data_IF_971871041562
#
_entry.id   IF_971871041562
#
_cell.length_a   1.000
_cell.length_b   1.000
_cell.length_c   1.000
_cell.angle_alpha   90.00
_cell.angle_beta   90.00
_cell.angle_gamma   90.00
#
_symmetry.space_group_name_H-M   'P 1'
#
loop_
_entity.id
_entity.type
_entity.pdbx_description
1 polymer ?
#
# COMPACT_ATOMS: atom_id res chain seq x y z
N UNK A 1 0.60 19.24 12.67
CA UNK A 1 0.00 18.47 12.76
C UNK A 1 -1.19 18.36 12.30
N UNK A 2 -0.96 18.11 10.71
CA UNK A 2 -1.80 17.30 9.52
C UNK A 2 -2.29 16.03 10.54
N UNK A 3 -3.35 16.17 10.44
CA UNK A 3 -4.22 14.76 10.91
C UNK A 3 -4.51 14.27 9.61
N UNK A 4 -3.59 12.76 9.86
CA UNK A 4 -3.64 12.01 8.07
C UNK A 4 -4.95 11.33 8.13
N UNK A 5 -5.46 12.13 7.42
CA UNK A 5 -6.90 11.60 6.60
C UNK A 5 -6.34 10.35 5.52
N UNK A 6 -7.34 9.71 5.41
CA UNK A 6 -6.93 8.02 4.84
C UNK A 6 -6.60 8.93 3.36
N UNK A 7 -5.48 8.32 2.44
CA UNK A 7 -5.06 8.42 1.38
C UNK A 7 -5.85 7.43 0.70
N UNK A 8 -5.48 6.48 0.99
CA UNK A 8 -6.30 5.04 -0.25
C UNK A 8 -7.75 5.00 -0.64
N UNK A 9 -8.89 5.35 0.42
CA UNK A 9 -10.06 5.25 0.01
C UNK A 9 -10.17 6.68 -0.64
N UNK A 10 -9.56 7.96 -0.76
CA UNK A 10 -9.95 9.19 -1.34
C UNK A 10 -8.97 8.87 -3.21
N UNK A 11 -8.16 7.73 -3.15
CA UNK A 11 -7.67 7.22 -4.17
C UNK A 11 -7.97 6.20 -4.97
N UNK A 12 -8.89 5.81 -4.27
CA UNK A 12 -9.75 4.51 -4.70
C UNK A 12 -10.95 5.46 -5.83
N UNK A 13 -11.21 6.57 -5.43
CA UNK A 13 -12.48 7.21 -5.54
C UNK A 13 -12.27 8.09 -7.16
N UNK A 14 -10.97 8.68 -7.04
CA UNK A 14 -10.36 9.48 -8.14
C UNK A 14 -10.05 8.18 -9.38
N UNK A 15 -9.24 7.75 -9.01
CA UNK A 15 -9.39 6.34 -9.89
C UNK A 15 -10.75 5.51 -10.97
N UNK A 16 -11.71 5.40 -9.75
CA UNK A 16 -12.97 5.60 -10.70
C UNK A 16 -13.59 6.03 -11.22
N UNK A 17 -13.24 7.39 -11.35
CA UNK A 17 -13.51 8.73 -11.97
C UNK A 17 -12.84 8.11 -13.51
N UNK A 18 -12.18 7.55 -13.50
CA UNK A 18 -11.21 7.05 -14.36
C UNK A 18 -11.38 5.60 -15.26
N UNK A 19 -12.35 5.06 -15.00
CA UNK A 19 -12.83 3.67 -15.09
C UNK A 19 -12.42 2.49 -14.24
N UNK A 20 -11.27 2.87 -13.70
CA UNK A 20 -10.59 1.95 -12.62
C UNK A 20 -11.09 1.44 -11.66
N UNK A 21 -11.67 0.36 -11.45
CA UNK A 21 -12.74 -0.14 -10.67
C UNK A 21 -12.18 -1.11 -9.54
N UNK A 22 -11.36 -1.46 -9.72
CA UNK A 22 -10.15 -2.47 -9.09
C UNK A 22 -9.38 -2.24 -9.05
N UNK A 23 -8.69 -1.46 -7.99
CA UNK A 23 -7.73 -0.76 -7.41
C UNK A 23 -7.09 -1.14 -6.11
N UNK A 24 -8.61 -0.85 -5.39
CA UNK A 24 -8.28 -1.94 -3.65
C UNK A 24 -7.53 -3.27 -3.43
N UNK A 25 -6.60 -3.67 -2.96
CA UNK A 25 -6.19 -4.75 -2.06
C UNK A 25 -6.99 -4.99 -0.72
N UNK A 26 -8.10 -5.76 -1.55
CA UNK A 26 -8.77 -5.89 -0.12
C UNK A 26 -8.46 -6.85 0.91
N UNK A 27 -8.84 -6.45 2.31
CA UNK A 27 -8.19 -7.62 3.09
C UNK A 27 -6.93 -7.84 3.67
N UNK A 28 -6.12 -6.69 2.77
CA UNK A 28 -4.56 -6.28 3.43
C UNK A 28 -4.85 -5.58 4.91
N UNK A 29 -4.32 -6.02 6.03
CA UNK A 29 -3.98 -5.10 6.95
C UNK A 29 -3.09 -4.87 7.57
N UNK A 30 -2.67 -3.49 8.07
CA UNK A 30 -1.39 -3.15 8.87
C UNK A 30 -1.06 -4.10 10.01
N UNK A 31 0.46 -3.71 9.45
CA UNK A 31 0.49 -5.06 10.52
C UNK A 31 0.88 -4.66 12.15
N UNK A 32 1.26 -3.24 12.20
CA UNK A 32 0.69 -2.20 13.56
C UNK A 32 -0.25 -1.01 13.28
N UNK A 33 -1.01 -0.57 13.89
CA UNK A 33 -2.16 0.29 13.65
C UNK A 33 -1.19 1.52 13.74
N UNK A 34 -0.33 1.83 14.27
CA UNK A 34 0.53 2.74 14.28
C UNK A 34 1.45 3.24 13.36
N UNK A 35 1.96 2.24 12.18
CA UNK A 35 3.02 2.36 11.43
C UNK A 35 2.99 3.46 10.67
N UNK A 36 3.69 3.96 9.82
CA UNK A 36 3.75 4.58 9.08
C UNK A 36 2.86 4.81 7.39
N UNK A 37 2.36 5.35 7.01
CA UNK A 37 1.96 5.53 5.90
C UNK A 37 2.62 5.20 4.62
N UNK A 38 1.99 3.94 3.72
CA UNK A 38 3.14 3.38 3.09
C UNK A 38 2.92 4.02 1.59
N UNK A 39 3.92 4.17 0.94
CA UNK A 39 3.80 5.03 -0.33
C UNK A 39 4.93 4.85 -1.37
N UNK A 40 5.56 4.19 -2.02
CA UNK A 40 6.22 3.40 -2.97
C UNK A 40 6.26 3.06 -4.55
N UNK A 41 6.87 2.70 -5.18
CA UNK A 41 6.98 1.90 -6.58
C UNK A 41 6.51 0.27 -6.31
N UNK A 42 5.80 -0.55 -6.75
CA UNK A 42 5.99 -2.14 -6.61
C UNK A 42 6.95 -2.76 -7.23
N UNK A 43 7.79 -3.32 -6.51
CA UNK A 43 8.71 -4.46 -7.00
C UNK A 43 8.26 -5.77 -6.43
N UNK A 44 7.33 -6.58 -7.38
CA UNK A 44 7.04 -7.58 -7.37
C UNK A 44 7.61 -8.96 -7.33
N UNK A 45 7.07 -9.59 -6.40
CA UNK A 45 7.43 -11.46 -6.60
C UNK A 45 6.26 -11.67 -6.88
N UNK A 46 6.41 -13.37 -7.82
CA UNK A 46 5.33 -14.43 -8.27
C UNK A 46 5.75 -15.49 -7.53
N UNK A 47 4.74 -15.43 -6.34
CA UNK A 47 5.01 -16.97 -5.69
C UNK A 47 3.86 -17.77 -6.43
N UNK A 48 4.13 -19.07 -6.39
CA UNK A 48 3.36 -20.37 -6.59
C UNK A 48 3.58 -21.05 -5.56
N UNK A 49 2.05 -22.20 -5.51
CA UNK A 49 2.41 -23.47 -4.44
C UNK A 49 3.67 -24.40 -4.68
N UNK A 50 4.54 -24.81 -3.62
CA UNK A 50 5.86 -25.54 -3.60
C UNK A 50 5.31 -26.90 -4.19
N UNK A 51 6.53 -27.57 -4.71
CA UNK A 51 6.36 -28.64 -5.23
C UNK A 51 7.47 -29.32 -4.85
N UNK A 52 7.21 -30.78 -3.77
CA UNK A 52 7.94 -31.47 -2.65
C UNK A 52 9.64 -31.76 -3.16
N UNK A 53 8.83 -32.47 -4.90
CA UNK A 53 10.64 -33.44 -5.13
C UNK A 53 11.33 -31.73 -5.87
N UNK A 54 10.59 -30.44 -6.42
CA UNK A 54 11.40 -29.70 -6.42
C UNK A 54 12.04 -28.84 -5.12
N UNK A 55 11.25 -28.22 -4.69
CA UNK A 55 11.21 -27.25 -3.59
C UNK A 55 12.08 -28.08 -2.38
N UNK A 56 13.61 -27.83 -1.74
CA UNK A 56 13.92 -28.09 -0.96
C UNK A 56 14.10 -27.33 0.11
N UNK A 57 14.31 -27.32 1.28
CA UNK A 57 15.35 -26.15 1.91
C UNK A 57 16.73 -26.07 1.92
N UNK A 58 17.55 -26.78 1.05
CA UNK A 58 18.77 -26.39 0.56
C UNK A 58 18.73 -25.90 -0.42
N UNK A 59 17.40 -25.50 -1.16
CA UNK A 59 17.55 -24.90 -2.81
C UNK A 59 17.08 -23.52 -2.23
N UNK A 60 15.89 -23.38 -1.12
CA UNK A 60 15.61 -22.48 -0.66
C UNK A 60 16.93 -21.25 0.25
N UNK A 61 18.06 -22.64 0.97
CA UNK A 61 18.71 -21.06 1.50
C UNK A 61 20.28 -20.76 0.77
N UNK A 62 19.92 -21.47 -0.71
CA UNK A 62 20.52 -20.97 -1.50
C UNK A 62 21.05 -19.03 -1.77
N UNK A 63 22.22 -18.74 -1.90
CA UNK A 63 22.15 -17.35 -2.28
C UNK A 63 21.49 -16.74 -3.07
N UNK A 64 21.44 -17.48 -4.25
CA UNK A 64 20.91 -17.56 -5.94
C UNK A 64 19.28 -17.62 -5.85
N UNK A 65 18.61 -18.43 -4.56
CA UNK A 65 17.12 -18.27 -4.08
C UNK A 65 16.56 -16.88 -4.82
N UNK A 66 15.39 -17.27 -5.71
CA UNK A 66 15.01 -15.71 -6.01
C UNK A 66 14.17 -15.14 -4.69
N UNK A 67 13.87 -15.83 -4.06
CA UNK A 67 13.75 -15.37 -2.39
C UNK A 67 14.17 -14.37 -1.99
N UNK A 68 15.40 -14.75 -2.11
CA UNK A 68 16.74 -13.82 -1.43
C UNK A 68 17.04 -12.85 -2.53
N UNK A 69 17.33 -13.18 -3.54
CA UNK A 69 18.06 -11.83 -4.33
C UNK A 69 16.67 -11.27 -4.13
N UNK A 70 15.33 -11.40 -4.64
CA UNK A 70 14.31 -10.12 -4.92
C UNK A 70 14.02 -9.56 -3.18
N UNK A 71 14.63 -9.99 -2.10
CA UNK A 71 15.28 -9.27 -1.15
C UNK A 71 16.26 -7.97 -1.47
N UNK A 72 17.35 -8.74 -1.63
CA UNK A 72 18.71 -7.88 -2.33
C UNK A 72 18.49 -6.86 -3.46
N UNK A 73 17.40 -7.20 -4.16
CA UNK A 73 17.70 -6.24 -5.34
C UNK A 73 16.41 -5.40 -5.43
N UNK A 74 15.48 -5.84 -4.37
CA UNK A 74 14.85 -4.26 -4.14
C UNK A 74 15.20 -3.22 -4.24
N UNK A 75 14.58 -2.30 -4.92
CA UNK A 75 15.37 -0.91 -4.45
C UNK A 75 14.42 -0.03 -3.49
N UNK A 76 15.72 0.78 -3.09
CA UNK A 76 15.33 1.83 -2.00
C UNK A 76 13.99 2.48 -2.38
N UNK A 77 13.26 2.60 -1.51
CA UNK A 77 12.01 3.61 -1.51
C UNK A 77 10.91 2.79 -2.37
N UNK A 78 11.12 1.58 -3.41
CA UNK A 78 10.10 0.56 -3.27
C UNK A 78 9.64 -0.05 -2.52
N UNK A 79 8.49 -0.38 -2.76
CA UNK A 79 7.53 -1.31 -2.15
C UNK A 79 7.64 -3.00 -2.78
N UNK A 80 7.95 -3.93 -1.61
CA UNK A 80 8.41 -5.68 -2.00
C UNK A 80 6.53 -6.16 -2.29
N UNK A 81 5.93 -6.63 -2.94
CA UNK A 81 4.70 -7.03 -3.60
C UNK A 81 5.16 -8.57 -3.53
N UNK A 82 4.60 -9.07 -2.08
CA UNK A 82 4.92 -10.64 -2.55
C UNK A 82 3.15 -10.86 -2.89
N UNK A 83 3.10 -11.89 -3.85
CA UNK A 83 2.23 -12.79 -4.56
C UNK A 83 1.64 -13.71 -4.26
N UNK A 84 1.29 -14.23 -3.04
CA UNK A 84 1.45 -16.30 -3.16
C UNK A 84 0.07 -16.28 -3.65
N UNK A 85 -1.10 -15.62 -4.26
CA UNK A 85 -2.59 -16.52 -4.69
C UNK A 85 -3.14 -16.00 -4.02
N UNK A 86 -3.21 -15.47 -2.41
CA UNK A 86 -4.29 -15.42 -1.39
C UNK A 86 -3.32 -16.59 -0.23
N UNK A 87 -2.51 -17.72 -0.71
CA UNK A 87 -2.08 -18.85 0.14
C UNK A 87 -1.60 -17.92 1.70
N UNK A 88 -2.22 -18.27 2.18
CA UNK A 88 -2.25 -18.30 3.89
C UNK A 88 -1.20 -19.45 4.60
N UNK A 89 -1.19 -20.64 4.15
CA UNK A 89 -0.32 -21.67 5.10
C UNK A 89 0.53 -21.58 5.11
N UNK A 90 1.59 -21.11 4.16
CA UNK A 90 2.82 -20.21 4.65
C UNK A 90 3.38 -18.89 5.01
N UNK A 91 4.56 -18.52 5.53
CA UNK A 91 4.84 -17.01 5.43
C UNK A 91 5.63 -16.60 4.44
N UNK A 92 5.36 -15.26 3.76
CA UNK A 92 6.47 -15.36 2.49
C UNK A 92 7.43 -14.30 2.86
N UNK A 93 7.38 -13.58 4.13
CA UNK A 93 8.64 -13.43 4.75
C UNK A 93 8.56 -13.42 6.56
N UNK A 94 9.94 -13.46 6.92
CA UNK A 94 10.56 -12.92 8.28
C UNK A 94 10.89 -11.71 8.71
N UNK A 95 11.21 -11.51 9.80
CA UNK A 95 11.50 -10.58 10.69
C UNK A 95 13.05 -10.01 10.18
N UNK A 96 13.91 -11.42 10.09
CA UNK A 96 14.84 -10.90 9.06
C UNK A 96 15.01 -10.43 7.94
N UNK A 97 13.93 -10.63 7.01
CA UNK A 97 14.38 -10.00 5.76
C UNK A 97 13.13 -8.82 5.38
N UNK A 98 12.20 -8.70 6.57
CA UNK A 98 12.03 -7.13 6.79
C UNK A 98 12.97 -6.12 7.18
N UNK A 99 13.96 -6.23 8.54
CA UNK A 99 15.06 -5.74 9.09
C UNK A 99 16.05 -5.54 7.58
N UNK A 100 16.31 -6.64 6.97
CA UNK A 100 17.32 -6.34 5.70
C UNK A 100 16.45 -4.89 4.63
N UNK A 101 15.43 -5.69 4.19
CA UNK A 101 14.39 -4.37 3.63
C UNK A 101 14.59 -2.70 4.18
N UNK A 102 14.45 -2.69 5.40
CA UNK A 102 14.28 -1.63 6.00
C UNK A 102 16.18 -0.96 5.96
N UNK A 103 17.14 -1.52 6.23
CA UNK A 103 18.39 -0.96 5.94
C UNK A 103 18.76 -0.92 4.80
N UNK A 104 18.20 -1.05 3.31
CA UNK A 104 18.36 -1.25 2.48
C UNK A 104 17.09 0.36 1.45
N UNK A 105 16.05 0.45 2.57
CA UNK A 105 15.89 1.44 2.53
C UNK A 105 14.78 1.14 1.69
N UNK A 106 13.90 0.38 1.91
CA UNK A 106 12.84 -0.42 1.03
C UNK A 106 11.28 0.27 2.17
N UNK A 107 10.77 0.71 1.25
CA UNK A 107 9.65 1.89 1.82
C UNK A 107 8.49 1.33 2.78
N UNK A 108 8.47 -0.33 2.44
CA UNK A 108 7.56 -1.57 3.03
C UNK A 108 7.24 -2.63 2.47
N UNK A 109 6.44 -3.28 2.84
CA UNK A 109 6.03 -4.78 2.04
C UNK A 109 4.73 -4.86 2.56
N UNK A 110 4.11 -5.75 1.48
CA UNK A 110 2.72 -6.31 1.22
C UNK A 110 2.63 -7.69 0.63
N UNK A 111 1.81 -8.11 1.11
CA UNK A 111 1.36 -9.41 0.58
C UNK A 111 -0.40 -9.97 1.03
N UNK A 112 -1.00 -10.69 -0.04
CA UNK A 112 -2.52 -11.13 0.05
C UNK A 112 -2.21 -12.86 0.66
N UNK A 113 -1.25 -12.70 1.05
CA UNK A 113 -0.72 -14.05 1.97
C UNK A 113 0.10 -13.73 3.67
N UNK A 114 0.48 -14.45 3.72
CA UNK A 114 0.98 -13.80 5.42
C UNK A 114 2.63 -13.81 5.52
N UNK A 115 2.64 -13.07 6.81
CA UNK A 115 4.44 -12.64 7.35
C UNK A 115 4.14 -13.68 8.75
N UNK A 116 5.53 -14.24 9.15
CA UNK A 116 5.88 -14.61 10.22
C UNK A 116 6.20 -13.71 11.07
N UNK A 117 7.00 -14.29 12.34
CA UNK A 117 7.71 -13.26 13.36
C UNK A 117 7.38 -11.90 13.13
N UNK A 118 5.48 -11.76 13.25
CA UNK A 118 5.09 -10.40 13.15
C UNK A 118 5.55 -9.82 14.20
N UNK A 119 5.84 -9.68 15.51
CA UNK A 119 6.34 -8.73 16.49
C UNK A 119 7.83 -8.29 16.15
N UNK A 120 8.43 -9.26 15.79
CA UNK A 120 9.81 -8.75 15.27
C UNK A 120 9.49 -7.92 14.26
N UNK A 121 9.11 -8.43 13.58
CA UNK A 121 8.67 -7.05 11.68
C UNK A 121 8.33 -5.92 12.82
N UNK A 122 7.38 -5.87 13.45
CA UNK A 122 6.46 -4.49 14.03
C UNK A 122 7.77 -3.57 14.52
N UNK A 123 8.68 -4.56 15.10
CA UNK A 123 9.78 -3.57 15.82
C UNK A 123 10.66 -3.06 15.08
N UNK A 124 11.08 -3.89 13.73
CA UNK A 124 12.04 -2.51 12.67
C UNK A 124 11.43 -1.27 12.34
N UNK A 125 10.01 -1.11 12.29
CA UNK A 125 9.65 0.14 12.17
C UNK A 125 8.95 0.05 10.33
N UNK A 126 9.16 -1.24 9.59
CA UNK A 126 9.10 -1.15 8.62
C UNK A 126 7.23 -1.12 8.11
N UNK A 127 6.96 -0.49 7.37
CA UNK A 127 5.48 -0.92 6.98
C UNK A 127 5.15 -1.81 5.89
N UNK A 128 4.06 -2.86 6.93
CA UNK A 128 4.00 -3.74 6.13
C UNK A 128 2.59 -3.94 6.24
N UNK A 129 1.82 -4.81 5.44
CA UNK A 129 0.07 -5.31 4.77
C UNK A 129 0.67 -6.65 4.72
N UNK A 130 -0.64 -7.32 5.13
CA UNK A 130 -1.37 -9.00 4.91
C UNK A 130 -2.06 -9.36 5.09
N UNK A 131 -2.58 -10.32 4.61
CA UNK A 131 -4.11 -10.73 5.00
C UNK A 131 -4.07 -11.62 6.43
N UNK A 132 -3.15 -11.90 6.83
CA UNK A 132 -3.22 -12.74 8.32
C UNK A 132 -1.37 -13.04 8.72
N UNK A 133 -1.69 -13.63 9.76
CA UNK A 133 -0.03 -13.81 10.14
C UNK A 133 -0.04 -15.41 10.34
N UNK A 134 1.11 -16.08 9.73
CA UNK A 134 1.09 -17.47 9.35
C UNK A 134 3.07 -17.69 9.23
N UNK A 135 2.67 -19.28 10.47
CA UNK A 135 3.67 -19.42 11.41
C UNK A 135 4.96 -20.08 10.45
N UNK A 136 4.51 -21.02 9.27
CA UNK A 136 4.78 -22.13 8.63
C UNK A 136 6.18 -21.32 7.14
N UNK A 137 7.10 -22.03 7.48
CA UNK A 137 8.29 -21.10 6.66
C UNK A 137 7.82 -20.85 5.01
N UNK A 138 8.21 -20.51 4.33
CA UNK A 138 8.06 -20.45 2.70
C UNK A 138 8.38 -21.78 2.34
N UNK A 139 9.14 -22.86 2.09
CA UNK A 139 9.14 -23.26 1.23
C UNK A 139 8.64 -24.52 1.70
N UNK A 140 7.64 -24.52 2.62
CA UNK A 140 6.92 -25.68 3.33
C UNK A 140 5.48 -25.80 2.01
N UNK A 141 4.98 -24.44 1.19
CA UNK A 141 4.14 -24.62 1.03
C UNK A 141 4.23 -23.69 -0.23
N UNK A 142 5.15 -22.72 -0.49
CA UNK A 142 5.28 -21.53 -1.26
C UNK A 142 6.68 -21.87 -1.76
N UNK A 143 6.37 -21.67 -3.35
CA UNK A 143 7.86 -21.47 -4.41
C UNK A 143 7.91 -19.84 -4.56
N UNK A 144 8.66 -18.90 -4.50
CA UNK A 144 9.17 -18.06 -5.62
C UNK A 144 9.81 -17.97 -6.89
N UNK A 145 8.90 -17.88 -7.83
CA UNK A 145 9.52 -18.49 -9.10
C UNK A 145 9.89 -17.21 -9.71
N UNK A 146 9.87 -16.20 -9.94
CA UNK A 146 10.39 -14.64 -10.31
C UNK A 146 9.70 -13.31 -9.54
N UNK A 147 10.87 -12.47 -10.03
CA UNK A 147 10.05 -11.17 -9.47
C UNK A 147 10.41 -10.15 -10.54
N UNK A 148 9.91 -9.01 -10.12
CA UNK A 148 9.86 -8.07 -11.17
C UNK A 148 8.79 -8.32 -12.98
N UNK A 149 7.68 -8.59 -12.62
CA UNK A 149 6.66 -9.36 -13.23
C UNK A 149 5.41 -8.99 -12.90
N UNK A 150 4.46 -8.95 -13.78
CA UNK A 150 3.01 -8.63 -13.24
C UNK A 150 2.19 -9.63 -12.33
N UNK A 151 2.16 -9.08 -11.55
CA UNK A 151 1.34 -10.11 -10.19
C UNK A 151 0.07 -9.92 -10.27
N UNK A 152 -0.74 -10.56 -9.64
CA UNK A 152 -2.28 -10.48 -9.24
C UNK A 152 -2.41 -10.91 -7.58
N UNK A 153 -2.24 -9.54 -6.76
CA UNK A 153 -2.41 -9.49 -5.54
C UNK A 153 -3.62 -8.98 -4.96
N UNK A 154 -4.33 -9.81 -3.89
CA UNK A 154 -5.62 -9.30 -3.53
C UNK A 154 -6.43 -9.33 -4.54
N UNK A 155 -6.79 -9.92 -5.75
CA UNK A 155 -8.05 -9.79 -7.28
C UNK A 155 -7.58 -8.74 -8.07
N UNK A 156 -6.53 -7.59 -7.87
CA UNK A 156 -5.98 -6.73 -8.25
C UNK A 156 -4.49 -6.93 -9.37
N UNK A 157 -4.63 -6.45 -10.47
CA UNK A 157 -3.66 -6.40 -11.08
C UNK A 157 -2.18 -5.76 -10.74
N UNK A 158 -1.12 -5.63 -10.16
CA UNK A 158 0.04 -4.97 -9.98
C UNK A 158 1.07 -5.06 -10.86
N UNK A 159 1.53 -4.32 -11.66
CA UNK A 159 2.72 -4.34 -12.59
C UNK A 159 4.10 -3.44 -12.23
N UNK A 160 4.99 -4.07 -12.50
CA UNK A 160 6.51 -3.32 -11.50
C UNK A 160 6.27 -1.77 -12.06
N UNK A 161 6.35 -0.99 -10.48
CA UNK A 161 6.63 -0.01 -10.81
C UNK A 161 5.28 1.02 -10.57
N UNK A 162 4.30 0.34 -10.77
CA UNK A 162 2.49 1.21 -10.05
C UNK A 162 2.30 1.57 -8.59
N UNK A 163 2.08 2.57 -8.13
CA UNK A 163 2.40 3.21 -7.28
C UNK A 163 1.51 2.49 -5.88
N UNK A 164 2.12 2.41 -4.74
CA UNK A 164 1.34 1.28 -4.17
C UNK A 164 1.17 2.69 -2.54
N UNK A 165 0.01 2.36 -2.52
CA UNK A 165 -0.50 3.43 -1.55
C UNK A 165 -1.18 3.08 -0.45
N UNK A 166 -0.66 2.93 1.14
CA UNK A 166 -1.12 2.24 2.06
C UNK A 166 -1.08 2.59 3.81
N UNK A 167 -2.42 2.99 4.36
CA UNK A 167 -2.44 3.76 5.52
C UNK A 167 -3.06 2.26 6.41
N UNK A 168 -4.38 2.93 7.07
CA UNK A 168 -5.09 2.53 8.73
C UNK A 168 -6.22 2.00 7.67
N UNK A 169 -6.67 2.34 6.96
CA UNK A 169 -8.07 2.00 5.97
C UNK A 169 -7.37 0.84 5.07
N UNK A 170 -6.36 0.36 4.36
CA UNK A 170 -5.61 -0.64 3.55
C UNK A 170 -4.82 0.26 2.38
N UNK A 171 -4.94 -0.59 1.55
CA UNK A 171 -3.80 -0.65 0.49
C UNK A 171 -4.58 -0.41 -1.06
N UNK A 172 -4.06 0.95 -1.83
CA UNK A 172 -4.40 0.93 -2.95
C UNK A 172 -3.55 0.98 -3.70
N UNK A 173 -3.36 -0.04 -5.20
CA UNK A 173 -2.45 0.31 -6.51
C UNK A 173 -3.09 1.46 -7.43
N UNK A 174 -2.16 1.81 -7.69
CA UNK A 174 -2.24 3.41 -8.72
C UNK A 174 -1.76 2.97 -9.91
N UNK A 175 -1.80 2.92 -11.12
CA UNK A 175 -0.91 2.52 -12.09
C UNK A 175 -0.34 3.63 -12.79
N UNK A 176 0.72 3.29 -12.71
CA UNK A 176 2.52 4.49 -13.02
C UNK A 176 1.85 5.64 -13.94
N UNK A 177 1.41 5.37 -14.79
CA UNK A 177 1.41 7.21 -15.71
C UNK A 177 0.64 7.28 -15.57
N UNK A 178 -0.35 7.36 -14.19
CA UNK A 178 -1.92 7.89 -13.74
C UNK A 178 -1.39 8.74 -12.39
N UNK A 179 0.13 8.46 -11.86
CA UNK A 179 0.47 8.58 -10.46
C UNK A 179 0.57 10.21 -10.10
N UNK A 180 1.41 10.91 -10.73
CA UNK A 180 1.36 12.54 -10.76
C UNK A 180 -0.06 12.90 -10.72
N UNK A 181 -1.02 12.47 -11.71
CA UNK A 181 -2.14 13.22 -11.99
C UNK A 181 -3.06 13.01 -10.76
N UNK A 182 -3.30 11.93 -9.82
CA UNK A 182 -3.46 11.61 -8.61
C UNK A 182 -2.94 12.10 -8.05
N UNK A 183 -2.09 12.08 -7.78
CA UNK A 183 -1.60 12.54 -6.46
C UNK A 183 -1.63 14.22 -6.34
N UNK A 184 -1.66 15.19 -7.42
CA UNK A 184 -2.06 16.33 -7.81
C UNK A 184 -3.62 16.59 -6.85
N UNK A 185 -4.27 15.51 -8.01
CA UNK A 185 -6.04 15.89 -7.63
C UNK A 185 -6.07 15.56 -5.89
N UNK A 186 -5.15 14.49 -5.53
CA UNK A 186 -5.52 14.22 -4.19
C UNK A 186 -5.11 15.47 -3.22
N UNK A 187 -4.03 16.44 -3.61
CA UNK A 187 -3.81 17.22 -2.43
C UNK A 187 -4.68 18.46 -2.51
N UNK A 188 -5.25 18.49 -3.85
CA UNK A 188 -6.74 20.02 -4.26
C UNK A 188 -7.71 19.40 -3.51
N UNK A 189 -8.26 17.86 -3.42
CA UNK A 189 -9.11 17.40 -2.62
C UNK A 189 -9.16 17.54 -1.16
N UNK A 190 -7.81 16.91 -0.93
CA UNK A 190 -7.96 17.07 0.94
C UNK A 190 -7.47 18.21 1.20
N UNK A 191 -7.39 19.39 0.48
CA UNK A 191 -7.40 20.83 1.37
C UNK A 191 -8.70 21.64 1.02
N UNK A 192 -9.34 21.45 0.16
CA UNK A 192 -10.91 21.31 0.07
C UNK A 192 -11.93 20.78 1.10
N UNK A 193 -11.44 19.75 1.53
CA UNK A 193 -12.28 18.63 2.24
C UNK A 193 -11.54 19.23 4.19
N UNK A 194 -10.53 20.32 4.37
CA UNK A 194 -10.37 20.71 5.39
C UNK A 194 -11.25 22.09 5.27
N UNK A 195 -11.45 22.65 4.75
CA UNK A 195 -12.25 23.79 4.61
C UNK A 195 -13.42 23.46 4.55
N UNK A 196 -14.60 22.19 3.73
CA UNK A 196 -15.78 21.83 4.43
C UNK A 196 -15.61 21.31 5.58
N UNK A 197 -14.60 20.37 6.52
CA UNK A 197 -14.40 20.19 7.47
C UNK A 197 -14.93 21.47 8.63
N UNK A 198 -13.94 22.37 8.35
CA UNK A 198 -13.78 23.37 9.02
C UNK A 198 -15.58 24.11 9.12
N UNK A 199 -16.23 24.18 8.49
CA UNK A 199 -17.62 24.97 8.43
C UNK A 199 -18.99 23.98 8.87
N UNK A 200 -18.43 22.29 8.64
CA UNK A 200 -19.39 21.39 9.02
C UNK A 200 -19.66 21.27 10.84
N UNK A 201 -18.11 21.69 11.15
CA UNK A 201 -18.02 21.35 12.43
C UNK A 201 -18.33 22.66 13.55
N UNK A 202 -18.66 23.82 12.48
CA UNK A 202 -19.55 25.01 13.23
C UNK A 202 -21.09 25.55 12.80
N UNK A 203 -21.62 23.88 12.51
CA UNK A 203 -22.88 23.80 12.22
C UNK A 203 -23.49 23.70 10.61
N UNK A 204 -22.53 24.33 9.76
CA UNK A 204 -23.31 24.27 8.21
C UNK A 204 -23.66 22.74 7.78
N UNK A 205 -24.57 23.52 6.96
CA UNK A 205 -24.80 21.67 6.49
C UNK A 205 -24.03 21.07 5.34
N UNK A 206 -24.00 20.17 4.91
CA UNK A 206 -23.45 19.71 4.00
C UNK A 206 -23.52 20.08 3.05
N UNK A 207 -25.11 19.97 2.66
CA UNK A 207 -26.18 20.16 1.50
C UNK A 207 -25.07 21.90 0.69
N UNK A 208 -24.62 21.58 -0.65
CA UNK A 208 -23.95 22.56 -1.42
C UNK A 208 -22.26 23.15 -0.64
N UNK A 209 -21.69 22.17 0.09
CA UNK A 209 -20.76 22.01 0.65
C UNK A 209 -19.72 20.25 0.64
N UNK A 210 -20.76 19.34 0.33
CA UNK A 210 -19.87 18.07 0.35
C UNK A 210 -20.43 17.34 -0.13
N UNK A 211 -20.37 16.61 -1.15
CA UNK A 211 -19.31 16.96 -2.19
C UNK A 211 -19.23 18.56 -2.62
N UNK A 212 -18.21 18.97 -3.45
CA UNK A 212 -17.98 19.69 -3.71
C UNK A 212 -18.61 20.21 -4.83
N UNK A 213 -19.55 21.59 -4.64
CA UNK A 213 -20.19 22.03 -5.74
C UNK A 213 -19.36 23.52 -6.60
N UNK A 214 -19.69 23.83 -7.72
CA UNK A 214 -19.28 25.30 -8.12
C UNK A 214 -19.16 25.97 -7.28
N UNK A 215 -20.56 26.69 -6.59
CA UNK A 215 -20.40 27.44 -5.72
C UNK A 215 -19.33 27.54 -4.65
N UNK A 216 -19.37 26.45 -3.93
CA UNK A 216 -19.06 25.74 -2.85
C UNK A 216 -16.74 25.74 -3.47
N UNK A 217 -16.45 25.70 -4.50
CA UNK A 217 -15.35 25.76 -5.24
C UNK A 217 -15.15 26.97 -4.99
N UNK A 218 -15.84 27.91 -6.35
CA UNK A 218 -15.71 29.60 -5.47
C UNK A 218 -15.26 30.53 -3.83
N UNK A 219 -16.17 29.72 -3.29
CA UNK A 219 -15.84 30.03 -1.98
C UNK A 219 -14.69 29.55 -1.28
N UNK A 220 -14.16 28.98 -1.74
CA UNK A 220 -13.03 27.89 -1.38
C UNK A 220 -11.78 28.84 -1.80
N UNK A 221 -11.75 28.79 -3.13
CA UNK A 221 -10.99 30.45 -3.63
C UNK A 221 -10.97 31.32 -3.18
N UNK A 222 -11.84 31.90 -2.91
CA UNK A 222 -11.39 33.14 -2.54
C UNK A 222 -11.39 33.28 -0.76
N UNK A 223 -11.59 32.24 -0.14
CA UNK A 223 -10.90 31.68 1.39
C UNK A 223 -9.38 31.70 1.04
N UNK A 224 -8.83 30.97 0.45
CA UNK A 224 -7.57 30.76 0.08
C UNK A 224 -6.37 31.97 -0.08
N UNK A 225 -7.53 32.96 -1.54
CA UNK A 225 -6.64 34.11 -2.07
C UNK A 225 -6.71 35.23 -0.41
N UNK A 226 -7.43 34.78 0.23
CA UNK A 226 -7.61 36.07 1.54
C UNK A 226 -6.56 35.22 2.45
N UNK A 227 -5.62 34.11 2.18
CA UNK A 227 -4.84 33.82 2.72
C UNK A 227 -5.18 32.43 4.38
N UNK A 228 -6.26 32.49 3.84
CA UNK A 228 -7.39 31.01 4.75
C UNK A 228 -7.35 31.38 6.50
N UNK A 229 -8.36 32.77 6.14
CA UNK A 229 -8.31 33.52 7.61
C UNK A 229 -9.42 32.63 8.37
N UNK A 230 -9.29 32.58 9.41
CA UNK A 230 -10.34 31.41 10.48
C UNK A 230 -11.46 31.87 9.73
N UNK A 231 -12.38 30.52 9.94
CA UNK A 231 -13.56 30.27 9.52
C UNK A 231 -14.13 30.82 10.75
N UNK A 232 -15.15 31.54 11.00
CA UNK A 232 -15.88 32.16 12.03
C UNK A 232 -17.06 31.59 12.32
#
# INVERSE_FOLDING_TARGET
>A
HVKRHSFPTRRSSDLLKRGLRNTMLLGLQPLSPDQPALVGQAFTVRIIPAREDLDSMALYARDDSLHRRAIEECPAGAVLVLAPGGDTRASVMGDMMALRLLVRGVAGAITDGGFRDTPGIRSTGLPCFQRQASGPATPIHLHPVDFNQPVGLAGVAVYPGDVIVGDGEGVVCIPRHLADEVAAEAADVTAYEAFAAAHIRRGRSIFGLFPATPESRIEYDRWVAAGRPPIA
#
